data_IF_388227778579
#
_entry.id   IF_388227778579
#
_cell.length_a   1.000
_cell.length_b   1.000
_cell.length_c   1.000
_cell.angle_alpha   90.00
_cell.angle_beta   90.00
_cell.angle_gamma   90.00
#
_symmetry.space_group_name_H-M   'P 1'
#
loop_
_entity.id
_entity.type
_entity.pdbx_description
1 polymer ?
#
# COMPACT_ATOMS: atom_id res chain seq x y z
N UNK A 1 -2.35 8.16 7.16
CA UNK A 1 -1.74 7.49 8.21
C UNK A 1 -2.70 6.54 8.20
N UNK A 2 -2.37 4.99 7.36
CA UNK A 2 -3.72 3.59 6.99
C UNK A 2 -3.24 2.74 8.84
N UNK A 3 -3.90 2.42 9.03
CA UNK A 3 -4.20 1.27 10.12
C UNK A 3 -3.61 -0.41 9.00
N UNK A 4 -2.58 -0.07 8.65
CA UNK A 4 -2.06 -1.11 7.39
C UNK A 4 -2.45 -2.78 7.86
N UNK A 5 -2.99 -3.05 9.40
CA UNK A 5 -3.26 -4.30 9.20
C UNK A 5 -4.75 -4.00 10.36
N UNK A 6 -5.96 -4.82 10.01
CA UNK A 6 -6.93 -5.26 10.91
C UNK A 6 -6.47 -5.72 12.34
N UNK A 7 -7.11 -5.03 13.33
CA UNK A 7 -6.63 -5.69 14.80
C UNK A 7 -7.60 -6.93 14.75
N UNK A 8 -7.85 -8.33 15.21
CA UNK A 8 -8.64 -9.14 15.59
C UNK A 8 -8.38 -9.86 17.06
N UNK A 9 -10.00 -8.94 17.59
CA UNK A 9 -9.71 -9.25 18.91
C UNK A 9 -11.37 -8.83 19.10
N UNK A 10 -11.78 -9.97 20.27
CA UNK A 10 -13.56 -10.32 20.97
C UNK A 10 -13.56 -9.09 21.52
N UNK A 11 -12.85 -8.38 22.10
CA UNK A 11 -12.92 -6.72 23.29
C UNK A 11 -12.66 -5.53 22.26
N UNK A 12 -13.75 -4.73 22.50
CA UNK A 12 -14.24 -3.21 21.93
C UNK A 12 -13.69 -2.55 22.52
N UNK A 13 -13.70 -2.73 24.03
CA UNK A 13 -12.08 -1.57 24.55
C UNK A 13 -11.11 -1.58 23.88
N UNK A 14 -10.55 -3.24 23.82
CA UNK A 14 -9.13 -3.69 23.07
C UNK A 14 -9.02 -2.57 21.63
N UNK A 15 -10.45 -3.02 20.57
CA UNK A 15 -10.44 -2.35 19.31
C UNK A 15 -10.25 -0.56 19.51
N UNK A 16 -11.01 0.32 20.83
CA UNK A 16 -10.79 1.17 20.80
C UNK A 16 -9.50 1.73 21.17
N UNK A 17 -8.94 0.96 22.26
CA UNK A 17 -7.58 1.34 22.44
C UNK A 17 -6.18 1.39 21.20
N UNK A 18 -6.75 0.43 20.55
CA UNK A 18 -5.37 0.35 19.31
C UNK A 18 -5.97 1.41 18.97
N UNK A 19 -7.61 1.84 18.40
CA UNK A 19 -7.40 2.75 17.24
C UNK A 19 -7.14 4.45 17.65
N UNK A 20 -6.97 4.29 18.94
CA UNK A 20 -6.56 5.42 19.86
C UNK A 20 -5.15 5.22 19.30
N UNK A 21 -4.41 5.30 19.42
CA UNK A 21 -2.80 5.35 19.33
C UNK A 21 -2.62 5.87 17.57
N UNK A 22 -3.65 5.83 17.16
CA UNK A 22 -3.37 6.59 14.91
C UNK A 22 -4.82 7.34 15.27
N UNK A 23 -5.79 7.80 15.92
CA UNK A 23 -6.79 8.93 16.06
C UNK A 23 -6.68 9.47 17.41
N UNK A 24 -6.40 9.46 18.26
CA UNK A 24 -6.36 9.69 20.06
C UNK A 24 -7.69 10.89 19.89
N UNK A 25 -8.54 11.98 19.17
CA UNK A 25 -9.94 12.39 19.27
C UNK A 25 -10.83 11.60 19.16
N UNK A 26 -10.55 10.47 18.37
CA UNK A 26 -11.74 9.65 17.65
C UNK A 26 -11.88 8.44 18.75
N UNK A 27 -12.03 8.86 19.79
CA UNK A 27 -13.11 7.84 20.90
C UNK A 27 -14.72 7.93 20.98
N UNK A 28 -15.06 6.95 21.15
CA UNK A 28 -16.70 6.81 21.40
C UNK A 28 -16.60 6.48 23.09
N UNK A 29 -18.22 7.32 23.68
CA UNK A 29 -18.32 7.29 25.35
C UNK A 29 -17.41 8.17 26.09
N UNK A 30 -16.78 9.34 25.25
CA UNK A 30 -16.35 10.55 26.27
C UNK A 30 -17.20 11.10 26.89
N UNK A 31 -17.08 10.89 28.16
CA UNK A 31 -17.61 11.87 29.05
C UNK A 31 -16.59 12.70 30.45
N UNK A 32 -16.76 13.77 30.38
CA UNK A 32 -15.92 14.71 31.28
C UNK A 32 -16.19 14.45 32.81
N UNK A 33 -17.01 13.49 33.33
CA UNK A 33 -16.90 13.05 34.53
C UNK A 33 -16.23 11.77 34.14
N UNK A 34 -15.02 11.57 35.01
CA UNK A 34 -14.70 10.01 35.23
C UNK A 34 -14.89 8.90 35.48
N UNK A 35 -16.04 8.83 36.67
CA UNK A 35 -17.16 8.30 36.87
C UNK A 35 -18.11 7.39 36.45
N UNK A 36 -18.25 8.13 35.13
CA UNK A 36 -19.57 6.98 34.81
C UNK A 36 -19.03 6.52 32.90
N UNK A 37 -18.06 7.14 32.28
CA UNK A 37 -17.94 7.13 30.96
C UNK A 37 -17.71 5.89 30.50
N UNK A 38 -16.94 5.08 31.61
CA UNK A 38 -16.89 3.26 31.14
C UNK A 38 -18.02 2.74 31.46
N UNK A 39 -19.44 3.17 32.08
CA UNK A 39 -19.99 2.23 32.71
C UNK A 39 -21.10 1.10 31.44
N UNK A 40 -21.29 2.17 30.46
CA UNK A 40 -21.76 1.78 29.23
C UNK A 40 -20.88 1.14 28.35
N UNK A 41 -19.64 1.01 28.26
CA UNK A 41 -18.43 0.48 27.63
C UNK A 41 -18.69 -0.69 27.91
N UNK A 42 -18.40 -0.66 29.20
CA UNK A 42 -17.92 -1.64 30.33
C UNK A 42 -19.61 -3.02 29.87
N UNK A 43 -20.93 -2.38 30.13
CA UNK A 43 -22.16 -3.22 29.98
C UNK A 43 -22.31 -3.30 28.68
N UNK A 44 -21.95 -2.61 27.18
CA UNK A 44 -21.39 -3.19 25.83
C UNK A 44 -20.91 -4.21 25.77
N UNK A 45 -19.81 -4.59 26.33
CA UNK A 45 -18.12 -5.58 26.06
C UNK A 45 -19.00 -6.98 27.40
N UNK A 46 -19.52 -6.61 28.25
CA UNK A 46 -20.37 -7.74 28.87
C UNK A 46 -21.58 -8.38 28.29
N UNK A 47 -22.53 -7.35 27.84
CA UNK A 47 -23.48 -7.98 26.69
C UNK A 47 -23.52 -8.62 25.36
N UNK A 48 -22.13 -8.21 24.52
CA UNK A 48 -21.36 -8.56 23.22
C UNK A 48 -21.06 -10.16 24.09
N UNK A 49 -20.47 -10.60 25.16
CA UNK A 49 -19.69 -11.65 25.78
C UNK A 49 -20.85 -12.82 26.43
N UNK A 50 -21.66 -12.06 27.19
CA UNK A 50 -22.72 -13.05 27.65
C UNK A 50 -24.26 -13.57 27.01
N UNK A 51 -24.31 -12.38 26.06
CA UNK A 51 -25.78 -12.59 25.34
C UNK A 51 -25.75 -13.82 24.29
N UNK A 52 -24.43 -13.94 24.32
CA UNK A 52 -23.69 -15.67 23.25
C UNK A 52 -24.28 -16.86 24.38
N UNK A 53 -23.93 -16.49 25.58
CA UNK A 53 -23.92 -17.83 26.29
C UNK A 53 -24.91 -17.88 27.56
N UNK A 54 -25.38 -16.57 27.73
CA UNK A 54 -26.92 -16.60 28.46
C UNK A 54 -27.96 -15.47 28.13
N UNK A 55 -28.73 -14.97 29.03
CA UNK A 55 -29.79 -13.77 29.02
C UNK A 55 -29.77 -12.90 30.62
N UNK A 56 -27.99 -13.33 31.06
CA UNK A 56 -27.74 -12.35 32.00
C UNK A 56 -27.07 -11.17 31.96
N UNK A 57 -28.18 -10.34 31.22
CA UNK A 57 -27.58 -8.63 30.96
C UNK A 57 -28.78 -7.83 31.03
N UNK A 58 -28.05 -6.94 32.38
CA UNK A 58 -29.75 -5.84 32.37
C UNK A 58 -29.10 -4.60 31.41
N UNK A 59 -29.99 -4.33 30.25
CA UNK A 59 -29.72 -3.73 29.11
C UNK A 59 -31.12 -2.74 29.87
N UNK A 60 -31.42 -1.11 29.90
CA UNK A 60 -32.68 -0.61 30.10
C UNK A 60 -32.68 -0.09 28.89
N UNK A 61 -34.13 0.46 28.11
CA UNK A 61 -34.36 1.49 27.30
C UNK A 61 -33.60 2.40 26.99
N UNK A 62 -33.43 3.09 27.74
CA UNK A 62 -32.25 4.89 28.00
C UNK A 62 -31.37 4.22 28.01
N UNK A 63 -30.53 3.41 28.31
CA UNK A 63 -28.94 2.92 28.05
C UNK A 63 -28.99 2.76 26.50
N UNK A 64 -29.95 1.69 26.26
CA UNK A 64 -29.86 1.18 24.51
C UNK A 64 -29.79 2.76 23.96
N UNK A 65 -30.60 3.33 24.20
CA UNK A 65 -30.80 4.90 23.26
C UNK A 65 -29.56 5.56 23.36
N UNK A 66 -28.74 5.64 24.05
CA UNK A 66 -27.80 6.51 24.53
C UNK A 66 -26.13 6.18 23.95
N UNK A 67 -26.42 4.62 24.02
CA UNK A 67 -25.45 4.03 23.56
C UNK A 67 -25.81 4.13 21.63
N UNK A 68 -26.88 3.71 20.94
CA UNK A 68 -27.07 4.04 19.92
C UNK A 68 -26.94 5.81 19.14
N UNK A 69 -27.34 6.57 20.17
CA UNK A 69 -27.16 7.91 19.88
C UNK A 69 -25.27 8.19 19.27
N UNK A 70 -24.67 7.47 20.75
CA UNK A 70 -22.85 7.60 20.81
C UNK A 70 -22.14 7.01 19.84
N UNK A 71 -23.39 5.85 19.63
CA UNK A 71 -22.45 5.28 18.00
C UNK A 71 -22.66 5.84 16.88
N UNK A 72 -23.64 6.55 16.59
CA UNK A 72 -24.06 6.93 15.31
C UNK A 72 -23.49 8.64 14.89
N UNK A 73 -22.94 8.81 16.01
CA UNK A 73 -21.70 10.35 16.26
C UNK A 73 -20.62 9.60 15.97
N UNK A 74 -19.95 8.82 16.43
CA UNK A 74 -19.00 7.83 16.55
C UNK A 74 -18.70 7.78 14.61
N UNK A 75 -20.02 7.11 14.28
CA UNK A 75 -19.61 6.20 13.01
C UNK A 75 -19.46 7.67 12.19
N UNK A 76 -20.24 8.70 12.00
CA UNK A 76 -20.23 9.63 11.17
C UNK A 76 -18.47 10.11 11.67
N UNK A 77 -18.53 10.69 12.47
CA UNK A 77 -16.63 11.00 12.42
C UNK A 77 -15.48 9.79 11.76
N UNK A 78 -15.89 8.95 12.01
CA UNK A 78 -15.11 7.96 10.72
C UNK A 78 -15.29 7.88 9.89
N UNK A 79 -16.48 7.81 9.32
CA UNK A 79 -16.84 8.42 7.88
C UNK A 79 -16.16 9.84 7.06
N UNK A 80 -16.10 10.81 8.50
CA UNK A 80 -15.87 12.09 8.07
C UNK A 80 -14.12 11.98 7.57
N UNK A 81 -13.25 11.49 9.06
CA UNK A 81 -12.28 11.20 8.49
C UNK A 81 -11.27 10.35 7.40
N UNK A 82 -12.44 9.01 7.08
CA UNK A 82 -11.87 8.19 5.64
C UNK A 82 -12.72 9.08 4.47
N UNK A 83 -13.41 9.73 4.33
CA UNK A 83 -13.64 10.64 3.41
C UNK A 83 -12.73 11.68 2.93
N UNK A 84 -12.33 12.35 3.88
CA UNK A 84 -11.39 13.48 4.02
C UNK A 84 -9.96 12.78 3.56
N UNK A 85 -9.65 11.29 3.94
CA UNK A 85 -8.63 11.12 3.66
C UNK A 85 -8.36 10.16 1.97
N UNK A 86 -9.89 9.94 1.66
CA UNK A 86 -10.61 9.44 0.11
C UNK A 86 -10.24 10.67 -1.02
N UNK A 87 -10.64 11.96 -0.17
CA UNK A 87 -10.63 13.03 -1.25
C UNK A 87 -9.34 13.58 -1.23
N UNK A 88 -8.12 13.81 0.04
CA UNK A 88 -6.77 13.49 -0.23
C UNK A 88 -6.07 12.72 -1.35
N UNK A 89 -6.37 11.72 -1.43
CA UNK A 89 -5.91 10.81 -2.48
C UNK A 89 -6.49 10.98 -3.97
N UNK A 90 -7.31 11.72 -4.16
CA UNK A 90 -8.43 11.86 -5.27
C UNK A 90 -8.20 13.16 -5.93
N UNK A 91 -7.72 14.33 -4.91
CA UNK A 91 -7.04 15.53 -5.32
C UNK A 91 -5.66 15.05 -5.43
N UNK A 92 -4.84 14.01 -4.77
CA UNK A 92 -3.70 14.26 -5.43
C UNK A 92 -3.10 13.57 -6.47
N UNK A 93 -4.28 12.63 -6.79
CA UNK A 93 -4.45 11.80 -8.18
C UNK A 93 -4.47 12.97 -9.38
N UNK A 94 -5.85 13.64 -9.11
CA UNK A 94 -5.68 15.06 -10.04
C UNK A 94 -5.27 16.07 -10.19
N UNK A 95 -4.44 16.17 -9.13
CA UNK A 95 -3.54 17.51 -8.51
C UNK A 95 -1.79 17.39 -9.83
N UNK A 96 -1.91 15.93 -9.67
CA UNK A 96 -1.25 15.55 -10.67
C UNK A 96 -1.44 15.42 -11.94
N UNK A 97 -2.21 15.11 -12.20
CA UNK A 97 -3.09 15.79 -13.80
C UNK A 97 -3.17 17.04 -14.06
N UNK A 98 -3.18 17.75 -13.47
CA UNK A 98 -3.24 19.32 -13.43
C UNK A 98 -1.67 20.19 -13.26
N UNK A 99 -1.01 19.74 -12.52
CA UNK A 99 0.25 20.04 -12.72
C UNK A 99 1.31 19.27 -13.83
N UNK A 100 0.60 18.10 -14.58
CA UNK A 100 1.14 17.69 -15.63
C UNK A 100 0.76 18.52 -16.87
N UNK A 101 -0.28 18.97 -16.84
CA UNK A 101 -1.26 20.38 -17.91
C UNK A 101 -0.35 21.74 -17.45
N UNK A 102 -0.29 21.89 -16.15
CA UNK A 102 0.65 23.38 -16.09
C UNK A 102 1.73 22.89 -16.70
N UNK A 103 2.61 22.17 -16.04
CA UNK A 103 3.97 22.13 -16.75
C UNK A 103 4.33 21.88 -18.40
N UNK A 104 2.93 21.36 -19.03
CA UNK A 104 3.27 21.44 -20.13
C UNK A 104 1.84 21.80 -20.78
N UNK A 105 1.67 23.38 -21.05
CA UNK A 105 0.28 24.19 -21.25
C UNK A 105 -0.01 23.35 -22.65
N UNK A 106 -1.30 23.05 -23.03
CA UNK A 106 -1.48 22.56 -24.47
C UNK A 106 -1.64 23.88 -25.33
N UNK A 107 -0.68 24.00 -26.01
CA UNK A 107 -0.13 25.19 -27.11
C UNK A 107 -1.78 24.53 -28.11
N UNK A 108 -2.86 25.65 -28.12
CA UNK A 108 -3.67 25.60 -29.15
C UNK A 108 -2.80 26.86 -29.61
N UNK A 109 -2.13 25.62 -30.68
CA UNK A 109 -2.00 27.05 -32.31
C UNK A 109 -1.69 25.75 -33.22
N UNK A 110 -2.15 26.00 -34.61
CA UNK A 110 -1.93 25.46 -34.96
C UNK A 110 -0.61 26.09 -35.80
N UNK A 111 0.40 25.39 -35.72
CA UNK A 111 1.43 25.33 -36.97
C UNK A 111 2.72 23.57 -36.69
N UNK A 112 2.65 23.40 -38.01
CA UNK A 112 3.15 22.11 -38.45
C UNK A 112 4.65 21.42 -37.96
N UNK A 113 4.41 20.41 -36.73
CA UNK A 113 5.82 19.59 -37.53
C UNK A 113 5.15 18.07 -36.61
N UNK A 114 5.17 17.50 -37.79
CA UNK A 114 4.45 16.05 -37.77
C UNK A 114 5.55 14.56 -36.74
N UNK A 115 5.88 15.28 -36.15
CA UNK A 115 7.49 14.04 -35.73
C UNK A 115 7.13 14.00 -33.91
N UNK A 116 6.60 15.13 -33.03
CA UNK A 116 6.66 14.32 -31.62
C UNK A 116 5.12 14.18 -31.32
N UNK A 117 4.10 14.15 -31.48
CA UNK A 117 2.86 13.24 -31.61
C UNK A 117 3.21 12.02 -31.35
N UNK A 118 3.76 11.14 -32.70
CA UNK A 118 3.81 10.07 -33.34
C UNK A 118 4.86 9.20 -31.88
N UNK A 119 6.31 9.88 -31.38
CA UNK A 119 6.92 8.94 -30.92
C UNK A 119 6.23 9.32 -29.07
N UNK A 120 5.35 10.07 -28.77
CA UNK A 120 4.65 10.01 -27.17
C UNK A 120 3.77 8.84 -27.61
N UNK A 121 3.45 8.76 -28.74
CA UNK A 121 2.51 7.68 -28.99
C UNK A 121 2.67 6.23 -29.18
N UNK A 122 4.22 6.24 -29.53
CA UNK A 122 5.26 5.09 -29.50
C UNK A 122 5.30 4.58 -28.26
N UNK A 123 5.95 5.46 -27.17
CA UNK A 123 6.42 5.32 -26.21
C UNK A 123 5.19 4.97 -24.99
N UNK A 124 3.83 5.66 -25.48
CA UNK A 124 2.50 5.04 -24.26
C UNK A 124 2.39 3.68 -24.87
N UNK A 125 2.40 3.17 -26.32
CA UNK A 125 1.86 1.87 -26.72
C UNK A 125 3.40 0.94 -25.90
N UNK A 126 4.67 1.16 -26.22
CA UNK A 126 5.50 0.39 -25.68
C UNK A 126 5.55 -0.07 -23.89
N UNK A 127 4.83 1.21 -23.40
CA UNK A 127 5.00 1.50 -21.72
C UNK A 127 3.73 0.14 -21.56
N UNK A 128 2.47 0.06 -21.85
CA UNK A 128 1.52 -0.71 -22.25
C UNK A 128 2.21 -2.67 -22.72
N UNK A 129 3.05 -2.61 -23.13
CA UNK A 129 3.69 -3.65 -23.66
C UNK A 129 4.84 -4.34 -22.71
N UNK A 130 5.43 -3.22 -21.71
CA UNK A 130 6.94 -3.79 -20.93
C UNK A 130 6.74 -3.54 -19.67
N UNK A 131 5.64 -2.51 -19.31
CA UNK A 131 5.14 -2.21 -17.66
C UNK A 131 4.52 -3.48 -17.33
N UNK A 132 4.91 -4.60 -16.50
CA UNK A 132 4.12 -5.63 -16.03
C UNK A 132 4.74 -5.86 -14.86
N UNK A 133 6.54 -6.39 -14.71
CA UNK A 133 6.41 -6.45 -13.09
C UNK A 133 6.39 -6.16 -11.60
N UNK A 134 5.59 -4.85 -11.84
CA UNK A 134 4.74 -4.13 -10.74
C UNK A 134 3.50 -4.25 -11.31
N UNK A 135 2.69 -5.56 -11.00
CA UNK A 135 1.10 -5.72 -11.02
C UNK A 135 0.58 -6.06 -9.78
N UNK A 136 -0.25 -5.99 -9.68
CA UNK A 136 -1.55 -6.58 -8.31
C UNK A 136 -1.81 -8.26 -9.22
N UNK A 137 -1.47 -9.50 -8.26
CA UNK A 137 -1.65 -10.57 -9.38
C UNK A 137 -3.14 -11.31 -8.08
N UNK A 138 -3.56 -11.72 -9.18
CA UNK A 138 -4.96 -12.52 -8.37
C UNK A 138 -4.86 -14.41 -8.20
N UNK A 139 -4.42 -14.99 -7.69
CA UNK A 139 -3.56 -16.44 -6.96
C UNK A 139 -4.72 -17.38 -8.08
N UNK A 140 -3.94 -18.40 -8.59
CA UNK A 140 -4.53 -20.26 -8.75
C UNK A 140 -4.53 -20.28 -7.40
N UNK A 141 -5.43 -21.59 -7.83
CA UNK A 141 -5.25 -22.60 -6.56
C UNK A 141 -4.23 -23.61 -6.48
N UNK A 142 -3.73 -23.50 -4.79
CA UNK A 142 -3.02 -24.05 -4.80
C UNK A 142 -1.16 -23.51 -4.54
N UNK A 143 -0.88 -22.43 -4.75
CA UNK A 143 0.25 -21.77 -4.56
C UNK A 143 -0.10 -20.37 -3.55
N UNK A 144 0.90 -20.10 -2.97
CA UNK A 144 0.69 -18.50 -2.52
C UNK A 144 1.94 -18.01 -2.44
N UNK A 145 1.84 -16.52 -3.25
CA UNK A 145 2.21 -15.49 -3.70
C UNK A 145 2.70 -15.25 -2.87
N UNK A 146 4.40 -14.57 -2.41
CA UNK A 146 4.35 -13.34 -1.67
C UNK A 146 4.61 -12.00 -2.44
N UNK A 147 3.80 -10.94 -2.35
CA UNK A 147 4.12 -9.84 -3.26
C UNK A 147 5.08 -8.67 -2.07
N UNK A 148 6.71 -8.33 -3.46
CA UNK A 148 7.31 -7.74 -2.84
C UNK A 148 6.87 -6.08 -2.82
N UNK A 149 6.46 -5.07 -1.84
CA UNK A 149 6.02 -3.97 -2.05
C UNK A 149 7.28 -2.83 -2.21
N UNK A 150 7.60 -2.34 -3.39
CA UNK A 150 8.48 -1.35 -4.04
C UNK A 150 7.63 -0.13 -4.36
N UNK A 151 8.23 1.15 -3.68
CA UNK A 151 7.99 2.27 -4.37
C UNK A 151 8.39 2.46 -5.98
N UNK A 152 9.12 2.06 -6.60
CA UNK A 152 9.42 2.04 -7.60
C UNK A 152 10.49 1.21 -8.29
N UNK A 153 10.89 1.45 -9.53
CA UNK A 153 11.76 0.87 -10.38
C UNK A 153 13.20 0.97 -9.86
N UNK A 154 13.75 2.01 -8.84
CA UNK A 154 14.81 2.65 -8.29
C UNK A 154 15.03 2.13 -7.13
N UNK A 155 14.10 1.99 -5.94
CA UNK A 155 14.44 1.28 -4.55
C UNK A 155 14.34 -0.30 -5.06
N UNK A 156 13.44 -1.05 -6.28
CA UNK A 156 13.48 -2.38 -6.80
C UNK A 156 14.64 -2.92 -7.04
N UNK A 157 15.39 -1.61 -7.83
CA UNK A 157 16.79 -1.95 -8.59
C UNK A 157 17.93 -2.25 -6.99
N UNK A 158 17.70 -1.14 -5.88
CA UNK A 158 18.27 -1.25 -4.84
C UNK A 158 18.58 -1.99 -3.93
N UNK A 159 16.98 -2.96 -3.87
CA UNK A 159 16.23 -4.03 -3.18
C UNK A 159 17.55 -5.37 -4.19
N UNK A 160 17.36 -5.56 -5.33
CA UNK A 160 17.66 -6.55 -5.94
C UNK A 160 19.30 -6.60 -5.67
N UNK A 161 19.90 -5.67 -5.60
CA UNK A 161 21.64 -5.13 -5.47
C UNK A 161 21.81 -5.38 -4.02
N UNK A 162 20.84 -5.05 -3.41
CA UNK A 162 21.27 -5.08 -1.71
C UNK A 162 21.17 -7.10 -1.31
N UNK A 163 20.17 -7.44 -1.62
CA UNK A 163 19.95 -9.01 -1.81
C UNK A 163 21.01 -9.80 -2.33
N UNK A 164 21.24 -9.33 -4.01
CA UNK A 164 22.82 -9.94 -4.80
C UNK A 164 24.05 -10.00 -3.36
N UNK A 165 24.36 -8.71 -2.79
CA UNK A 165 25.51 -8.34 -2.27
C UNK A 165 25.22 -9.16 -0.89
N UNK A 166 24.33 -9.43 -0.12
CA UNK A 166 24.18 -10.39 0.45
C UNK A 166 24.77 -11.29 0.43
N UNK A 167 24.06 -12.11 -1.12
CA UNK A 167 24.27 -13.36 -0.99
C UNK A 167 25.47 -13.70 -1.40
N UNK A 168 26.39 -12.65 -1.65
CA UNK A 168 28.03 -12.37 -2.18
C UNK A 168 28.73 -12.32 -0.65
N UNK A 169 28.69 -11.69 -0.11
CA UNK A 169 29.19 -11.66 1.56
C UNK A 169 29.20 -12.78 2.11
N UNK A 170 27.38 -13.71 1.97
CA UNK A 170 27.74 -14.48 2.95
C UNK A 170 28.59 -15.85 1.91
N UNK A 171 28.40 -15.89 0.76
CA UNK A 171 29.10 -17.06 0.21
C UNK A 171 30.95 -16.95 0.11
N UNK A 172 31.50 -15.50 0.84
CA UNK A 172 33.37 -15.18 0.77
C UNK A 172 33.42 -15.85 2.11
N UNK A 173 32.04 -15.61 2.95
CA UNK A 173 32.74 -15.82 4.16
C UNK A 173 32.83 -17.86 4.42
N UNK A 174 33.83 -17.93 4.84
CA UNK A 174 34.09 -19.36 4.79
C UNK A 174 33.81 -19.98 6.45
N UNK A 175 33.33 -19.25 7.62
CA UNK A 175 33.14 -19.78 8.45
C UNK A 175 31.61 -19.43 9.02
N UNK A 176 30.65 -19.94 8.17
CA UNK A 176 29.21 -20.28 8.05
C UNK A 176 28.65 -20.72 9.48
N UNK A 177 28.02 -20.23 10.49
CA UNK A 177 27.14 -20.83 11.91
C UNK A 177 26.15 -21.65 10.83
N UNK A 178 26.10 -23.13 11.10
CA UNK A 178 25.43 -23.81 10.34
C UNK A 178 23.94 -23.74 11.42
N UNK A 179 24.20 -23.18 12.52
CA UNK A 179 23.16 -23.13 13.30
C UNK A 179 22.18 -22.05 12.89
N UNK A 180 22.32 -21.01 12.23
CA UNK A 180 22.06 -20.17 11.82
C UNK A 180 21.30 -20.32 10.43
N UNK A 181 22.22 -20.78 9.61
CA UNK A 181 21.63 -20.76 8.34
C UNK A 181 21.81 -22.25 8.10
N UNK A 182 21.04 -23.49 8.33
CA UNK A 182 21.43 -25.45 7.72
C UNK A 182 21.42 -24.99 6.35
N UNK A 183 22.58 -25.82 5.92
CA UNK A 183 22.77 -25.66 4.31
C UNK A 183 22.98 -24.15 4.08
N UNK A 184 23.96 -23.93 4.17
CA UNK A 184 24.12 -22.38 3.83
C UNK A 184 24.40 -22.58 2.19
N UNK A 185 25.08 -23.15 1.67
CA UNK A 185 25.13 -23.13 -0.15
C UNK A 185 24.09 -23.32 -1.02
N UNK A 186 23.08 -23.96 -0.42
CA UNK A 186 21.56 -24.72 -1.03
C UNK A 186 20.71 -23.51 -0.76
N UNK A 187 20.75 -22.78 0.54
CA UNK A 187 19.44 -21.75 1.01
C UNK A 187 20.19 -20.55 0.04
N UNK A 188 21.67 -20.09 0.03
CA UNK A 188 21.74 -18.74 -0.84
C UNK A 188 21.80 -19.20 -2.48
N UNK A 189 21.85 -20.17 -2.83
CA UNK A 189 21.32 -20.54 -4.55
C UNK A 189 19.87 -20.60 -4.44
N UNK A 190 18.65 -21.04 -3.08
CA UNK A 190 17.58 -20.53 -3.11
C UNK A 190 17.45 -19.27 -3.10
N UNK A 191 17.88 -18.28 -2.30
CA UNK A 191 17.87 -16.95 -2.45
C UNK A 191 17.97 -16.47 -3.76
N UNK A 192 19.39 -16.80 -4.53
CA UNK A 192 19.91 -16.27 -5.67
C UNK A 192 18.79 -16.49 -6.86
N UNK A 193 18.20 -17.63 -6.87
CA UNK A 193 17.05 -17.96 -7.59
C UNK A 193 15.76 -16.94 -7.86
N UNK A 194 15.26 -16.78 -6.37
CA UNK A 194 14.44 -15.60 -6.16
C UNK A 194 14.53 -13.82 -6.65
N UNK A 195 16.14 -13.75 -6.42
CA UNK A 195 16.43 -12.38 -6.89
C UNK A 195 16.42 -12.31 -8.68
N UNK A 196 16.75 -13.83 -9.73
CA UNK A 196 16.97 -13.69 -10.29
C UNK A 196 14.74 -13.65 -11.25
N UNK A 197 14.14 -13.87 -10.37
CA UNK A 197 13.12 -13.66 -10.79
C UNK A 197 12.70 -12.18 -10.20
N UNK A 198 13.16 -11.48 -9.92
CA UNK A 198 12.91 -10.35 -9.65
C UNK A 198 13.47 -9.31 -10.58
N UNK A 199 14.12 -9.59 -11.18
CA UNK A 199 14.86 -8.85 -12.65
C UNK A 199 13.99 -8.65 -13.41
N UNK A 200 13.34 -6.62 -13.47
CA UNK A 200 12.72 -6.98 -14.57
C UNK A 200 12.81 -6.76 -15.93
N UNK A 201 13.10 -7.84 -16.40
CA UNK A 201 13.72 -7.94 -18.03
C UNK A 201 13.08 -7.28 -18.87
N UNK A 202 11.83 -7.62 -19.01
CA UNK A 202 11.10 -6.69 -19.97
C UNK A 202 11.09 -5.54 -20.06
N UNK A 203 10.99 -4.63 -19.17
CA UNK A 203 11.17 -3.30 -18.95
C UNK A 203 12.55 -2.58 -19.04
N UNK A 204 14.10 -3.98 -18.96
CA UNK A 204 15.16 -3.45 -19.16
C UNK A 204 15.14 -3.19 -20.45
N UNK A 205 14.53 -4.15 -21.41
CA UNK A 205 14.36 -4.52 -22.62
C UNK A 205 13.63 -3.00 -23.19
N UNK A 206 12.59 -2.60 -22.56
CA UNK A 206 11.95 -1.09 -23.05
C UNK A 206 12.76 -0.07 -23.37
N UNK A 207 13.59 0.30 -22.34
CA UNK A 207 15.05 1.15 -21.81
C UNK A 207 15.44 1.22 -22.69
N UNK A 208 16.14 0.05 -23.43
CA UNK A 208 16.93 0.22 -24.54
C UNK A 208 16.59 0.31 -25.72
N UNK A 209 15.00 0.21 -26.16
CA UNK A 209 14.28 0.20 -27.36
C UNK A 209 14.06 1.76 -26.89
N UNK A 210 13.34 2.67 -25.85
CA UNK A 210 13.87 3.60 -26.30
C UNK A 210 14.92 4.74 -26.13
N UNK A 211 15.68 4.37 -25.31
CA UNK A 211 17.20 4.63 -25.74
C UNK A 211 17.53 4.94 -27.39
N UNK A 212 16.97 4.05 -28.18
CA UNK A 212 17.54 4.13 -29.63
C UNK A 212 16.14 4.41 -30.62
N UNK A 213 15.23 4.89 -29.82
CA UNK A 213 13.93 6.05 -30.28
C UNK A 213 14.64 7.24 -30.21
N UNK A 214 15.11 7.30 -29.03
CA UNK A 214 15.87 9.01 -28.49
C UNK A 214 17.07 9.67 -29.31
N UNK A 215 17.88 8.15 -29.74
CA UNK A 215 18.88 8.58 -30.45
C UNK A 215 19.20 8.67 -31.92
N UNK A 216 18.08 7.85 -32.55
CA UNK A 216 17.37 7.97 -33.92
C UNK A 216 16.67 9.39 -34.31
N UNK A 217 16.17 9.93 -33.22
CA UNK A 217 15.57 11.13 -33.41
C UNK A 217 17.03 12.22 -33.27
N UNK A 218 17.64 12.35 -32.72
CA UNK A 218 18.85 13.41 -32.53
C UNK A 218 19.58 13.19 -33.67
N UNK A 219 19.47 12.24 -34.71
CA UNK A 219 20.41 11.58 -35.51
C UNK A 219 19.34 12.29 -37.08
N UNK A 220 17.50 12.28 -37.05
CA UNK A 220 16.93 12.97 -37.84
C UNK A 220 16.83 14.40 -37.94
N UNK A 221 17.22 15.27 -36.69
CA UNK A 221 17.09 16.24 -36.60
C UNK A 221 18.33 17.31 -36.62
N UNK A 222 19.49 16.81 -36.85
CA UNK A 222 21.16 16.84 -36.92
C UNK A 222 21.55 16.99 -38.99
N UNK A 223 20.44 16.58 -39.88
CA UNK A 223 20.57 16.34 -40.97
C UNK A 223 19.55 17.70 -41.50
#
# INVERSE_FOLDING_TARGET
MCIGRSMVTHSIISHINYSKQFFPSLQPFIEPSEMKSNELLLLLEHAYSVARYGNEFEITKVQTKTIQSQMKEFIQEVESIFQRHLDQCNNQIEGIEKDFEKAFPKETKSVEHNGESCLFEQLKEMEKMHFHALKSYIPEKGLYSVELITKGYQETSFMISDLIKVCITALENENFSTRSVPQPHYNISGVLGYILDLIPHDEMEFLDKARKLLSEQKAATTK
#
